data_IF_526539006598
#
_entry.id   IF_526539006598
#
_cell.length_a   1.000
_cell.length_b   1.000
_cell.length_c   1.000
_cell.angle_alpha   90.00
_cell.angle_beta   90.00
_cell.angle_gamma   90.00
#
_symmetry.space_group_name_H-M   'P 1'
#
loop_
_entity.id
_entity.type
_entity.pdbx_description
1 polymer ?
#
# COMPACT_ATOMS: atom_id res chain seq x y z
N UNK A 1 14.22 -77.80 -12.16
CA UNK A 1 12.97 -78.08 -12.97
C UNK A 1 12.16 -76.88 -13.00
N UNK A 2 11.29 -76.52 -13.81
CA UNK A 2 10.49 -75.91 -15.05
C UNK A 2 9.39 -74.57 -13.73
N UNK A 3 9.74 -73.43 -14.46
CA UNK A 3 8.76 -72.20 -14.53
C UNK A 3 7.52 -72.14 -14.58
N UNK A 4 7.10 -71.23 -13.81
CA UNK A 4 6.05 -70.31 -14.77
C UNK A 4 5.58 -68.96 -13.75
N UNK A 5 5.45 -68.24 -14.79
CA UNK A 5 4.90 -66.54 -14.36
C UNK A 5 3.52 -66.95 -14.67
N UNK A 6 2.88 -65.51 -14.39
CA UNK A 6 1.95 -65.26 -14.53
C UNK A 6 1.57 -64.25 -13.32
N UNK A 7 1.59 -62.68 -13.84
CA UNK A 7 0.95 -62.18 -14.51
C UNK A 7 -0.31 -61.17 -13.84
N UNK A 8 -0.43 -60.29 -13.06
CA UNK A 8 -1.43 -59.43 -12.54
C UNK A 8 -1.37 -58.05 -12.61
N UNK A 9 -0.63 -56.95 -13.33
CA UNK A 9 -0.97 -55.88 -12.93
C UNK A 9 -2.11 -55.20 -12.76
N UNK A 10 -2.39 -54.50 -11.56
CA UNK A 10 -3.51 -54.06 -10.97
C UNK A 10 -3.41 -52.22 -11.58
N UNK A 11 -3.30 -51.85 -13.04
CA UNK A 11 -3.42 -50.85 -12.61
C UNK A 11 -4.40 -49.70 -11.62
N UNK A 12 -4.03 -49.53 -10.17
CA UNK A 12 -4.64 -48.40 -9.30
C UNK A 12 -4.10 -47.36 -9.44
N UNK A 13 -4.93 -46.20 -10.30
CA UNK A 13 -4.86 -44.49 -9.66
C UNK A 13 -4.62 -44.69 -8.68
N UNK A 14 -3.44 -44.33 -7.87
CA UNK A 14 -3.22 -43.06 -7.00
C UNK A 14 -3.60 -41.90 -7.41
N UNK A 15 -5.33 -41.84 -6.54
CA UNK A 15 -5.29 -40.27 -6.67
C UNK A 15 -4.64 -40.11 -5.39
N UNK A 16 -3.27 -39.21 -5.66
CA UNK A 16 -2.09 -38.01 -4.92
C UNK A 16 -3.79 -37.08 -4.49
N UNK A 17 -4.39 -37.74 -3.23
CA UNK A 17 -4.89 -36.62 -2.73
C UNK A 17 -3.81 -35.81 -1.75
N UNK A 18 -3.32 -34.49 -2.36
CA UNK A 18 -2.59 -33.52 -1.72
C UNK A 18 -2.78 -33.31 -0.20
N UNK A 19 -2.18 -34.22 0.70
CA UNK A 19 -2.22 -33.51 1.84
C UNK A 19 -1.78 -32.17 2.25
N UNK A 20 -2.44 -31.18 2.23
CA UNK A 20 -2.22 -29.73 2.83
C UNK A 20 -1.76 -30.16 4.26
N UNK A 21 -0.05 -29.97 4.85
CA UNK A 21 0.24 -30.26 5.68
C UNK A 21 -1.09 -29.62 6.66
N UNK A 22 -1.20 -29.79 8.04
CA UNK A 22 -1.71 -29.07 8.77
C UNK A 22 -0.71 -27.82 9.03
N UNK A 23 -1.49 -26.20 8.70
CA UNK A 23 -0.61 -25.46 9.33
C UNK A 23 -0.52 -25.11 10.84
N UNK A 24 0.64 -24.96 11.11
CA UNK A 24 0.93 -25.11 12.36
C UNK A 24 -0.15 -24.39 13.51
N UNK A 25 -1.27 -25.10 13.82
CA UNK A 25 -2.30 -24.84 14.56
C UNK A 25 -1.55 -24.49 15.99
N UNK A 26 -1.03 -23.51 16.57
CA UNK A 26 -1.25 -23.06 18.01
C UNK A 26 -2.23 -23.63 18.63
N UNK A 27 -1.65 -24.66 19.39
CA UNK A 27 -3.11 -25.87 20.30
C UNK A 27 -4.10 -24.40 20.70
N UNK A 28 -4.01 -23.11 21.32
CA UNK A 28 -4.87 -22.40 22.28
C UNK A 28 -4.68 -21.09 21.33
N UNK A 29 -5.01 -20.85 20.01
CA UNK A 29 -5.79 -20.13 19.29
C UNK A 29 -6.79 -20.26 18.57
N UNK A 30 -7.69 -19.01 18.80
CA UNK A 30 -8.94 -18.98 18.39
C UNK A 30 -9.22 -19.46 16.57
N UNK A 31 -10.67 -20.14 16.57
CA UNK A 31 -10.54 -20.43 15.34
C UNK A 31 -10.75 -18.68 14.56
N UNK A 32 -10.37 -18.00 14.26
CA UNK A 32 -10.69 -16.92 13.49
C UNK A 32 -10.25 -16.97 12.36
N UNK A 33 -11.25 -16.35 11.18
CA UNK A 33 -10.93 -16.45 9.96
C UNK A 33 -11.44 -14.90 9.16
N UNK A 34 -10.09 -14.50 8.57
CA UNK A 34 -10.37 -13.17 8.22
C UNK A 34 -10.48 -13.17 6.71
N UNK A 35 -11.67 -12.73 6.22
CA UNK A 35 -11.84 -12.69 4.68
C UNK A 35 -12.10 -11.42 3.86
N UNK A 36 -12.27 -11.19 2.76
CA UNK A 36 -12.18 -9.81 2.03
C UNK A 36 -11.33 -8.84 2.26
N UNK A 37 -10.38 -8.67 2.79
CA UNK A 37 -9.15 -7.73 3.31
C UNK A 37 -8.81 -6.61 2.00
N UNK A 38 -9.55 -5.47 2.46
CA UNK A 38 -9.66 -4.31 1.40
C UNK A 38 -8.29 -3.77 2.32
N UNK A 39 -7.44 -2.94 1.62
CA UNK A 39 -6.59 -2.00 2.23
C UNK A 39 -6.87 -1.19 1.13
N UNK A 40 -7.15 0.36 1.45
CA UNK A 40 -7.04 1.59 0.83
C UNK A 40 -8.18 1.42 -0.44
N UNK A 41 -9.03 0.74 -0.46
CA UNK A 41 -10.21 0.07 -1.93
C UNK A 41 -9.11 -0.20 -2.72
N UNK A 42 -8.08 -0.79 -2.61
CA UNK A 42 -6.85 -1.63 -3.33
C UNK A 42 -6.47 -0.37 -4.02
N UNK A 43 -6.19 0.53 -3.29
CA UNK A 43 -5.42 1.65 -4.44
C UNK A 43 -3.65 2.15 -3.56
N UNK A 44 -2.96 2.58 -3.96
CA UNK A 44 -1.70 2.63 -3.06
C UNK A 44 -2.08 4.08 -2.62
N UNK A 45 -0.96 3.95 -1.39
CA UNK A 45 -1.27 4.88 -0.11
C UNK A 45 0.65 5.59 -0.53
N UNK A 46 0.12 7.17 -0.83
CA UNK A 46 0.66 8.13 -1.61
C UNK A 46 1.35 8.97 0.32
N UNK A 47 2.60 8.96 0.62
CA UNK A 47 2.67 9.07 1.65
C UNK A 47 3.64 10.10 1.24
N UNK A 48 3.77 11.65 1.85
CA UNK A 48 4.74 12.77 2.16
C UNK A 48 5.56 12.65 3.37
N UNK A 49 6.17 13.85 4.09
CA UNK A 49 7.20 13.52 5.18
C UNK A 49 6.70 13.84 6.18
N UNK A 50 5.41 14.46 6.22
CA UNK A 50 5.08 15.52 7.83
C UNK A 50 3.71 15.17 7.45
N UNK A 51 2.79 14.78 6.75
CA UNK A 51 1.31 14.56 6.86
C UNK A 51 0.90 13.43 6.85
N UNK A 52 0.26 12.84 8.34
CA UNK A 52 -0.10 11.82 8.59
C UNK A 52 -1.32 11.19 7.72
N UNK A 53 -1.48 10.29 7.30
CA UNK A 53 -2.05 9.43 6.27
C UNK A 53 -3.19 8.46 6.73
N UNK A 54 -4.44 8.57 6.60
CA UNK A 54 -5.17 7.94 7.42
C UNK A 54 -6.29 6.36 6.23
N UNK A 55 -5.13 5.23 6.24
CA UNK A 55 -5.46 4.21 5.37
C UNK A 55 -6.65 3.61 5.78
N UNK A 56 -8.40 3.18 5.45
CA UNK A 56 -9.39 2.81 5.49
C UNK A 56 -8.54 0.96 5.12
N UNK A 57 -9.07 0.27 5.91
CA UNK A 57 -9.03 -0.97 5.88
C UNK A 57 -10.75 -1.69 6.43
N UNK A 58 -11.14 -2.63 5.10
CA UNK A 58 -12.38 -3.66 5.17
C UNK A 58 -12.58 -5.08 5.04
N UNK A 59 -12.72 -5.40 6.18
CA UNK A 59 -12.84 -7.20 6.26
C UNK A 59 -14.09 -7.70 6.51
N UNK A 60 -14.44 -8.68 6.35
CA UNK A 60 -14.94 -9.84 6.86
C UNK A 60 -14.32 -10.76 7.74
N UNK A 61 -14.95 -10.61 9.25
CA UNK A 61 -14.08 -11.63 10.21
C UNK A 61 -15.45 -12.64 10.75
N UNK A 62 -14.93 -13.88 10.56
CA UNK A 62 -15.79 -15.13 11.16
C UNK A 62 -15.28 -15.33 12.28
N UNK A 63 -15.58 -15.55 13.41
CA UNK A 63 -15.56 -16.38 14.78
C UNK A 63 -16.17 -17.14 15.58
N UNK A 64 -15.43 -18.32 15.99
CA UNK A 64 -16.91 -19.01 17.37
C UNK A 64 -17.62 -18.20 17.76
N UNK A 65 -19.08 -18.35 17.78
CA UNK A 65 -20.11 -17.68 18.60
C UNK A 65 -19.58 -17.18 20.39
N UNK A 66 -19.01 -18.41 20.75
CA UNK A 66 -18.83 -18.36 21.87
C UNK A 66 -17.52 -16.93 22.93
N UNK A 67 -16.92 -16.96 21.70
CA UNK A 67 -15.54 -16.04 21.93
C UNK A 67 -15.91 -14.87 21.77
N UNK A 68 -15.93 -14.09 22.87
CA UNK A 68 -16.45 -12.26 23.00
C UNK A 68 -15.36 -11.78 22.54
N UNK A 69 -14.96 -10.86 21.72
CA UNK A 69 -14.07 -9.89 21.10
C UNK A 69 -14.89 -8.21 21.88
N UNK A 70 -13.55 -8.15 22.42
CA UNK A 70 -14.55 -6.62 23.62
C UNK A 70 -13.42 -5.55 23.62
N UNK A 71 -12.04 -6.10 22.79
CA UNK A 71 -11.23 -4.88 23.12
C UNK A 71 -10.44 -3.85 24.06
N UNK A 72 -11.06 -4.94 25.10
CA UNK A 72 -10.62 -4.23 26.27
C UNK A 72 -9.33 -5.76 26.74
N UNK A 73 -10.01 -6.81 26.71
CA UNK A 73 -8.87 -7.81 27.58
C UNK A 73 -8.09 -9.13 26.48
N UNK A 74 -8.96 -8.94 25.31
CA UNK A 74 -8.50 -9.29 23.78
C UNK A 74 -8.38 -8.47 22.40
N UNK A 75 -7.56 -8.13 21.51
CA UNK A 75 -7.52 -7.52 20.45
C UNK A 75 -8.14 -8.10 18.97
N UNK A 76 -8.59 -7.46 18.54
CA UNK A 76 -8.43 -8.03 17.18
C UNK A 76 -8.91 -6.98 15.87
N UNK A 77 -7.70 -6.94 15.40
CA UNK A 77 -8.11 -5.87 13.94
C UNK A 77 -7.21 -6.67 12.55
N UNK A 78 -7.05 -5.80 11.89
CA UNK A 78 -5.85 -6.05 10.77
C UNK A 78 -5.03 -5.14 10.47
N UNK A 79 -3.57 -5.03 10.34
CA UNK A 79 -2.27 -4.42 10.66
C UNK A 79 -1.78 -4.52 8.85
N UNK A 80 -0.67 -4.05 8.84
CA UNK A 80 -0.09 -3.57 7.84
C UNK A 80 1.81 -4.46 8.01
N UNK A 81 2.45 -4.96 7.26
CA UNK A 81 3.59 -5.55 7.47
C UNK A 81 4.65 -5.71 6.59
N UNK A 82 5.59 -5.45 6.48
CA UNK A 82 6.51 -6.02 5.47
C UNK A 82 7.49 -6.77 6.09
N UNK A 83 7.92 -7.78 5.27
CA UNK A 83 9.00 -9.13 5.50
C UNK A 83 8.34 -9.65 5.85
N UNK A 84 8.48 -10.69 6.44
CA UNK A 84 7.35 -12.18 7.29
C UNK A 84 6.86 -12.16 8.61
N UNK A 85 5.85 -12.50 8.79
CA UNK A 85 5.31 -12.54 10.39
C UNK A 85 6.46 -13.24 11.09
N UNK A 86 7.41 -14.14 10.63
CA UNK A 86 8.52 -14.16 11.74
C UNK A 86 9.33 -13.59 11.77
N UNK A 87 9.85 -12.33 10.94
CA UNK A 87 10.66 -11.55 10.98
C UNK A 87 9.95 -10.21 10.25
N UNK A 88 9.58 -9.59 11.04
CA UNK A 88 8.83 -8.41 10.38
C UNK A 88 9.87 -7.23 10.14
N UNK A 89 9.83 -6.66 9.24
CA UNK A 89 10.82 -5.68 8.77
C UNK A 89 10.02 -4.11 9.28
N UNK A 90 9.11 -3.98 8.98
CA UNK A 90 8.34 -2.63 9.34
C UNK A 90 6.67 -3.45 9.61
N UNK A 91 6.31 -2.42 10.72
CA UNK A 91 4.57 -2.73 10.87
C UNK A 91 3.90 -1.69 11.26
N UNK A 92 2.35 -1.48 10.38
CA UNK A 92 1.80 -0.20 10.77
C UNK A 92 0.38 -0.89 10.98
N UNK A 93 -0.15 -0.29 12.63
CA UNK A 93 -0.97 -0.94 13.25
C UNK A 93 -2.75 0.09 12.85
N UNK A 94 -3.47 -0.08 13.75
CA UNK A 94 -4.55 0.82 14.00
C UNK A 94 -4.65 1.65 14.85
N UNK A 95 -4.54 2.71 15.23
CA UNK A 95 -4.62 3.15 16.28
C UNK A 95 -5.82 3.31 17.61
N UNK A 96 -7.05 3.14 16.02
CA UNK A 96 -8.37 2.72 17.41
C UNK A 96 -8.70 0.66 17.13
N UNK A 97 -9.63 0.94 17.92
CA UNK A 97 -10.22 -0.66 17.77
C UNK A 97 -11.27 -0.85 16.90
N UNK A 98 -11.44 -1.22 15.54
CA UNK A 98 -12.68 -1.73 14.27
C UNK A 98 -13.83 -1.72 14.71
N UNK A 99 -14.80 -1.33 13.72
CA UNK A 99 -16.14 -1.04 13.74
C UNK A 99 -16.39 -2.13 13.56
N UNK A 100 -17.41 -3.22 14.06
CA UNK A 100 -17.81 -4.71 13.37
C UNK A 100 -19.03 -4.33 13.52
N UNK A 101 -19.70 -4.77 12.34
CA UNK A 101 -21.19 -5.33 12.71
C UNK A 101 -21.35 -6.53 11.73
N UNK A 102 -22.08 -7.45 13.00
CA UNK A 102 -22.89 -8.53 12.53
C UNK A 102 -23.46 -8.64 11.58
N UNK A 103 -23.24 -9.36 10.20
CA UNK A 103 -23.77 -10.15 9.08
C UNK A 103 -24.73 -11.30 8.86
N UNK A 104 -24.22 -12.15 10.38
CA UNK A 104 -24.90 -13.39 10.42
C UNK A 104 -24.40 -13.99 11.46
N UNK A 105 -25.19 -14.94 11.72
CA UNK A 105 -25.19 -15.77 13.17
C UNK A 105 -25.81 -17.31 12.71
N UNK A 106 -24.60 -18.43 13.10
CA UNK A 106 -24.87 -19.50 13.12
C UNK A 106 -25.11 -19.75 14.78
N UNK A 107 -25.29 -21.50 14.52
CA UNK A 107 -25.10 -22.20 16.10
C UNK A 107 -23.63 -22.16 16.52
N UNK A 108 -22.85 -21.79 15.67
CA UNK A 108 -21.39 -21.99 16.04
C UNK A 108 -20.53 -20.97 15.82
N UNK A 109 -20.65 -19.88 15.28
CA UNK A 109 -20.05 -19.22 14.74
C UNK A 109 -21.14 -17.77 14.42
N UNK A 110 -20.22 -16.44 14.38
CA UNK A 110 -20.38 -15.16 14.06
C UNK A 110 -19.49 -14.59 13.14
N UNK A 111 -20.26 -14.04 11.41
CA UNK A 111 -19.66 -13.46 10.69
C UNK A 111 -19.89 -11.91 10.87
N UNK A 112 -18.72 -10.94 11.18
CA UNK A 112 -18.60 -9.92 11.22
C UNK A 112 -18.25 -9.11 10.01
N UNK A 113 -18.93 -7.59 9.29
CA UNK A 113 -17.99 -6.77 8.62
C UNK A 113 -17.41 -5.63 9.66
N UNK A 114 -15.79 -5.81 9.37
CA UNK A 114 -15.58 -5.10 9.96
C UNK A 114 -14.90 -3.73 8.90
N UNK A 115 -14.48 -2.41 9.78
CA UNK A 115 -13.80 -1.50 9.13
C UNK A 115 -13.07 -1.08 10.20
N UNK A 116 -11.59 -0.31 10.13
CA UNK A 116 -11.03 0.26 10.71
C UNK A 116 -10.00 0.79 9.99
N UNK A 117 -9.26 1.74 10.56
CA UNK A 117 -8.05 2.83 9.96
C UNK A 117 -7.04 2.36 10.47
N UNK A 118 -5.94 2.04 9.57
CA UNK A 118 -4.53 1.87 9.55
C UNK A 118 -4.02 3.66 9.66
N UNK A 119 -2.91 4.08 10.39
CA UNK A 119 -2.44 5.70 10.09
C UNK A 119 -1.28 5.52 9.80
N UNK A 120 -0.91 6.07 8.89
CA UNK A 120 0.74 5.95 8.81
C UNK A 120 1.02 7.77 8.50
N UNK A 121 1.99 7.22 9.88
CA UNK A 121 3.04 8.77 10.17
C UNK A 121 4.00 8.51 9.50
N UNK A 122 4.63 9.42 8.20
CA UNK A 122 5.92 9.22 7.66
C UNK A 122 7.29 9.69 8.98
N UNK A 123 6.79 10.50 10.42
CA UNK A 123 7.85 10.76 11.11
C UNK A 123 8.22 9.14 11.58
N UNK A 124 7.21 8.71 12.62
CA UNK A 124 7.33 7.80 13.35
C UNK A 124 6.65 6.50 12.77
N UNK A 125 6.99 5.95 11.35
CA UNK A 125 6.71 4.99 10.56
C UNK A 125 7.04 4.25 9.66
N UNK A 126 8.18 5.55 8.98
CA UNK A 126 8.86 5.32 7.77
C UNK A 126 10.07 5.47 8.02
N UNK A 127 11.27 4.99 7.79
CA UNK A 127 12.50 4.87 8.24
C UNK A 127 13.26 5.58 7.31
N UNK A 128 13.30 4.72 5.63
CA UNK A 128 14.31 4.23 4.73
C UNK A 128 14.10 4.38 3.49
N UNK A 129 14.25 3.78 2.60
CA UNK A 129 14.01 3.91 0.95
C UNK A 129 13.03 2.90 0.86
N UNK A 130 13.64 1.42 1.83
CA UNK A 130 12.81 0.42 1.46
C UNK A 130 11.40 -0.28 1.80
N UNK A 131 10.60 1.02 3.13
CA UNK A 131 9.44 1.19 3.26
C UNK A 131 8.62 1.47 2.27
N UNK A 132 9.29 2.04 0.68
CA UNK A 132 8.64 2.92 -0.09
C UNK A 132 7.96 1.41 -0.97
N UNK A 133 7.13 0.35 -0.95
CA UNK A 133 7.15 -1.15 -1.64
C UNK A 133 5.90 -1.51 -1.18
N UNK A 134 5.54 -3.25 -1.67
CA UNK A 134 4.24 -3.25 -1.49
C UNK A 134 4.34 -4.02 0.52
N UNK A 135 3.55 -3.56 0.66
CA UNK A 135 2.96 -4.31 2.04
C UNK A 135 2.38 -5.26 2.17
N UNK A 136 1.89 -5.87 3.07
CA UNK A 136 1.17 -7.00 3.27
C UNK A 136 -0.17 -6.80 4.62
N UNK A 137 -1.23 -7.44 4.77
CA UNK A 137 -2.27 -7.33 5.41
C UNK A 137 -2.12 -8.31 6.19
N UNK A 138 -2.53 -8.20 7.79
CA UNK A 138 -2.68 -9.56 8.75
C UNK A 138 -3.51 -9.15 9.64
N UNK A 139 -4.17 -10.10 9.50
CA UNK A 139 -5.00 -10.56 10.34
C UNK A 139 -5.16 -10.71 12.11
N UNK A 140 -4.72 -9.90 13.00
CA UNK A 140 -4.63 -10.13 14.44
C UNK A 140 -5.25 -10.20 15.20
N UNK A 141 -5.08 -11.62 16.28
CA UNK A 141 -5.69 -11.45 17.47
C UNK A 141 -4.89 -11.59 18.69
N UNK A 142 -5.03 -10.53 19.91
CA UNK A 142 -4.40 -11.00 20.85
C UNK A 142 -5.09 -10.87 21.97
N UNK A 143 -4.77 -11.74 23.14
CA UNK A 143 -5.35 -12.08 24.73
C UNK A 143 -4.24 -11.50 25.30
N UNK A 144 -4.78 -10.93 26.67
CA UNK A 144 -3.83 -10.04 27.37
C UNK A 144 -4.56 -10.17 28.80
N UNK A 145 -4.18 -11.36 29.84
CA UNK A 145 -4.54 -10.91 30.95
C UNK A 145 -3.56 -10.72 32.47
N UNK A 146 -3.54 -9.96 33.25
CA UNK A 146 -2.53 -9.40 34.02
C UNK A 146 -3.46 -8.95 35.07
N UNK A 147 -2.70 -9.30 36.23
CA UNK A 147 -3.17 -9.16 37.85
C UNK A 147 -1.49 -8.92 38.23
N UNK A 148 -1.69 -8.03 38.74
CA UNK A 148 -0.82 -7.18 40.09
C UNK A 148 -1.11 -6.66 40.90
N UNK A 149 -0.39 -6.79 42.02
CA UNK A 149 -0.38 -6.55 43.41
C UNK A 149 0.63 -5.87 44.25
N UNK A 150 0.68 -5.34 45.09
CA UNK A 150 2.68 -4.95 45.90
C UNK A 150 3.39 -6.36 45.82
N UNK A 151 3.03 -7.05 45.99
CA UNK A 151 3.96 -8.92 46.37
C UNK A 151 3.83 -9.95 45.01
N UNK A 152 3.14 -9.37 44.09
CA UNK A 152 2.38 -10.61 43.60
C UNK A 152 2.11 -10.02 41.80
N UNK A 153 2.86 -10.56 40.62
CA UNK A 153 2.80 -9.73 39.15
C UNK A 153 2.59 -10.92 38.44
N UNK A 154 1.56 -10.72 37.63
CA UNK A 154 1.52 -12.03 36.65
C UNK A 154 1.13 -11.44 35.25
N UNK A 155 1.39 -11.47 34.21
CA UNK A 155 0.74 -11.23 32.61
C UNK A 155 1.15 -12.52 32.10
N UNK A 156 -0.09 -12.73 30.99
CA UNK A 156 -0.22 -14.00 30.03
C UNK A 156 -0.58 -12.63 28.90
N UNK A 157 0.28 -12.99 27.94
CA UNK A 157 0.29 -12.39 26.41
C UNK A 157 0.20 -13.06 25.31
N UNK A 158 -1.10 -13.48 24.77
CA UNK A 158 -0.95 -14.22 23.55
C UNK A 158 -1.52 -13.55 22.43
N UNK A 159 -0.48 -13.77 21.01
CA UNK A 159 -0.79 -13.03 19.87
C UNK A 159 -0.70 -13.97 19.05
N UNK A 160 -1.76 -13.90 18.27
CA UNK A 160 -2.19 -15.02 16.95
C UNK A 160 -1.99 -13.91 15.71
N UNK A 161 -1.37 -14.11 14.53
CA UNK A 161 -1.71 -13.67 13.57
C UNK A 161 -1.74 -14.63 11.92
N UNK A 162 -2.49 -14.05 10.99
CA UNK A 162 -2.97 -14.51 9.83
C UNK A 162 -2.30 -13.75 8.53
N UNK A 163 -1.00 -13.79 8.34
CA UNK A 163 -0.33 -13.13 7.15
C UNK A 163 -1.20 -13.17 5.42
N UNK A 164 -0.59 -12.43 4.91
CA UNK A 164 -0.69 -12.83 3.29
C UNK A 164 -2.08 -12.32 2.69
N UNK A 165 -3.03 -11.73 3.78
CA UNK A 165 -4.59 -11.68 3.44
C UNK A 165 -4.91 -10.81 2.41
N UNK A 166 -4.05 -9.52 2.03
CA UNK A 166 -3.67 -8.80 1.25
C UNK A 166 -2.99 -7.83 0.97
N UNK A 167 -1.99 -7.42 0.16
CA UNK A 167 -1.34 -6.16 -0.43
C UNK A 167 -1.58 -4.79 -0.44
N UNK A 168 -0.92 -4.05 0.22
CA UNK A 168 -1.23 -2.52 -0.94
C UNK A 168 0.27 -1.72 -1.11
N UNK A 169 0.95 -0.90 -2.27
CA UNK A 169 1.97 -0.97 -2.44
C UNK A 169 1.56 1.34 -1.60
N UNK A 170 2.82 0.99 -0.96
CA UNK A 170 3.38 2.51 -0.25
C UNK A 170 4.26 2.86 -0.70
N UNK A 171 3.79 4.27 -1.36
CA UNK A 171 4.85 5.02 -2.13
C UNK A 171 5.37 6.23 -1.57
N UNK A 172 5.96 6.99 -1.82
CA UNK A 172 6.54 8.12 -1.64
C UNK A 172 6.12 9.03 -2.83
N UNK A 173 5.34 10.19 -1.99
CA UNK A 173 4.25 11.22 -2.75
C UNK A 173 5.71 12.12 -3.51
N UNK A 174 5.08 12.26 -4.49
CA UNK A 174 5.78 12.79 -5.62
C UNK A 174 5.18 14.41 -5.36
N UNK A 175 6.16 15.69 -5.97
CA UNK A 175 5.68 16.55 -5.59
C UNK A 175 6.86 17.25 -7.59
N UNK A 176 5.87 18.19 -8.11
CA UNK A 176 5.65 18.35 -9.83
C UNK A 176 5.84 19.61 -9.65
N UNK A 177 6.55 20.26 -10.28
CA UNK A 177 6.49 22.11 -10.60
C UNK A 177 6.48 22.26 -12.47
N UNK A 178 6.06 23.08 -12.69
CA UNK A 178 6.01 23.51 -14.53
C UNK A 178 6.27 25.11 -13.97
N UNK A 179 7.07 25.72 -15.66
CA UNK A 179 6.84 27.13 -15.77
C UNK A 179 7.80 27.27 -17.34
N UNK A 180 6.68 27.64 -18.02
CA UNK A 180 7.01 27.86 -19.29
C UNK A 180 7.78 29.58 -19.34
N UNK A 181 8.45 29.96 -20.63
CA UNK A 181 9.23 31.04 -20.82
C UNK A 181 9.40 31.33 -22.13
N UNK A 182 10.14 32.62 -22.91
CA UNK A 182 9.32 34.05 -22.00
C UNK A 182 7.58 33.87 -22.58
N UNK A 183 7.51 35.16 -21.54
CA UNK A 183 6.37 35.17 -21.13
C UNK A 183 5.83 37.30 -21.34
N UNK A 184 5.39 37.60 -22.80
CA UNK A 184 4.07 36.83 -23.64
C UNK A 184 5.54 35.95 -24.38
N UNK A 185 4.46 34.55 -24.89
CA UNK A 185 5.65 34.20 -26.19
C UNK A 185 5.67 34.83 -27.32
N UNK A 186 6.29 34.79 -28.14
CA UNK A 186 6.29 35.40 -29.65
C UNK A 186 6.08 34.40 -30.83
N UNK A 187 5.01 33.97 -31.59
CA UNK A 187 4.42 33.02 -32.27
C UNK A 187 5.37 32.78 -33.25
N UNK A 188 5.87 30.99 -33.28
CA UNK A 188 6.90 30.40 -34.25
C UNK A 188 8.39 30.54 -33.40
N UNK A 189 8.29 31.57 -32.27
CA UNK A 189 9.67 31.58 -31.51
C UNK A 189 9.57 30.33 -30.14
N UNK A 190 10.51 30.08 -29.89
CA UNK A 190 10.84 28.96 -28.87
C UNK A 190 10.64 29.65 -27.53
N UNK A 191 9.44 28.06 -27.10
CA UNK A 191 9.60 28.44 -25.07
C UNK A 191 10.28 27.93 -24.76
N UNK A 192 10.65 27.94 -23.87
CA UNK A 192 11.40 27.09 -22.44
C UNK A 192 10.56 26.66 -21.50
N UNK A 193 10.04 25.37 -21.24
CA UNK A 193 9.51 25.19 -20.19
C UNK A 193 9.97 24.15 -18.97
N UNK A 194 10.54 24.88 -17.92
CA UNK A 194 11.38 24.00 -16.80
C UNK A 194 10.61 23.59 -15.55
N UNK A 195 10.70 22.96 -14.43
CA UNK A 195 10.12 22.56 -13.98
C UNK A 195 11.23 21.69 -12.63
N UNK A 196 10.36 20.60 -11.86
CA UNK A 196 11.16 19.78 -10.47
C UNK A 196 10.22 18.69 -10.74
N UNK A 197 10.77 17.47 -10.44
CA UNK A 197 10.40 16.84 -9.98
C UNK A 197 11.18 16.02 -8.86
N UNK A 198 10.25 16.30 -7.70
CA UNK A 198 10.76 15.82 -6.36
C UNK A 198 10.18 14.92 -5.73
N UNK A 199 10.23 13.68 -4.69
CA UNK A 199 9.99 12.68 -3.83
C UNK A 199 10.26 12.94 -2.88
N UNK A 200 9.11 12.42 -1.79
CA UNK A 200 9.22 12.23 -0.37
C UNK A 200 10.52 11.40 -0.06
N UNK A 201 11.58 11.84 0.82
CA UNK A 201 12.34 11.00 1.32
C UNK A 201 12.23 11.05 2.78
N UNK A 202 11.69 9.92 3.81
CA UNK A 202 11.28 9.94 4.82
C UNK A 202 12.86 9.96 5.89
N UNK A 203 13.57 8.95 5.45
CA UNK A 203 14.58 8.95 6.11
C UNK A 203 15.68 10.71 6.38
N UNK A 204 15.04 11.57 5.77
CA UNK A 204 15.47 13.18 5.72
C UNK A 204 14.88 13.67 6.35
N UNK A 205 13.53 13.58 5.68
CA UNK A 205 11.96 13.72 6.61
C UNK A 205 11.83 15.45 5.66
N UNK A 206 12.28 15.23 4.48
CA UNK A 206 12.36 16.07 3.26
C UNK A 206 11.97 16.12 1.56
N UNK A 207 11.46 16.57 1.02
CA UNK A 207 11.61 16.55 -0.41
C UNK A 207 12.78 16.21 -1.33
N UNK A 208 13.20 15.29 -1.76
CA UNK A 208 14.79 15.27 -3.09
C UNK A 208 14.56 14.90 -4.72
N UNK A 209 15.07 15.54 -4.92
CA UNK A 209 15.20 15.37 -6.58
C UNK A 209 14.50 13.90 -7.02
N UNK A 210 14.02 13.76 -7.57
CA UNK A 210 14.23 12.32 -8.46
C UNK A 210 14.05 12.63 -10.08
N UNK A 211 15.74 11.84 -9.99
CA UNK A 211 16.33 11.98 -10.99
C UNK A 211 16.23 10.57 -12.30
N UNK A 212 16.13 10.91 -13.65
CA UNK A 212 16.89 9.90 -14.23
C UNK A 212 15.05 9.17 -14.27
N UNK A 213 14.10 9.70 -13.97
CA UNK A 213 12.58 9.26 -14.80
C UNK A 213 12.28 9.92 -15.64
N UNK A 214 11.71 9.53 -16.26
CA UNK A 214 10.23 9.44 -17.10
C UNK A 214 9.54 10.56 -16.57
N UNK A 215 9.05 11.57 -17.95
CA UNK A 215 8.34 12.66 -17.63
C UNK A 215 7.53 13.23 -18.99
N UNK A 216 6.61 13.49 -18.78
CA UNK A 216 5.92 13.89 -20.13
C UNK A 216 5.01 15.59 -19.89
N UNK A 217 5.62 16.50 -20.57
CA UNK A 217 5.33 17.61 -21.07
C UNK A 217 3.87 17.56 -21.35
N UNK A 218 2.81 18.12 -20.90
CA UNK A 218 1.47 18.26 -22.11
C UNK A 218 0.95 19.44 -22.19
N UNK A 219 0.48 20.21 -23.65
CA UNK A 219 -0.49 21.08 -23.25
C UNK A 219 -1.46 21.15 -23.94
N UNK A 220 -2.44 22.47 -23.05
CA UNK A 220 -4.03 22.12 -24.03
C UNK A 220 -3.90 23.78 -24.44
N UNK A 221 -4.66 23.83 -25.41
CA UNK A 221 -5.05 25.59 -26.11
C UNK A 221 -6.07 25.60 -25.18
N UNK A 222 -6.33 27.08 -25.30
CA UNK A 222 -7.48 27.79 -24.96
C UNK A 222 -8.57 27.44 -25.34
N UNK A 223 -9.48 26.64 -24.27
CA UNK A 223 -11.05 25.67 -24.52
C UNK A 223 -10.67 24.45 -25.30
N UNK A 224 -9.21 24.16 -25.28
CA UNK A 224 -8.82 22.68 -25.81
C UNK A 224 -8.96 21.75 -24.88
N UNK A 225 -7.94 20.22 -24.75
CA UNK A 225 -8.01 19.25 -23.96
C UNK A 225 -6.02 18.86 -23.67
N UNK A 226 -5.87 18.66 -22.93
CA UNK A 226 -4.56 18.34 -22.70
C UNK A 226 -4.33 17.15 -23.82
N UNK A 227 -3.00 17.10 -24.71
CA UNK A 227 -2.51 16.23 -25.11
C UNK A 227 -0.75 16.39 -24.76
N UNK A 228 -0.15 14.92 -25.12
CA UNK A 228 0.94 14.62 -25.14
C UNK A 228 1.90 15.74 -25.64
N UNK A 229 2.64 16.27 -25.91
CA UNK A 229 3.94 17.26 -26.56
C UNK A 229 5.06 16.73 -26.60
N UNK A 230 5.68 16.20 -25.66
CA UNK A 230 7.41 16.19 -25.44
C UNK A 230 7.41 15.08 -24.12
N UNK A 231 8.30 14.13 -24.37
CA UNK A 231 8.75 13.15 -23.26
C UNK A 231 10.28 13.56 -22.77
N UNK A 232 10.51 13.45 -21.72
CA UNK A 232 11.78 13.96 -21.05
C UNK A 232 12.09 13.18 -20.03
N UNK A 233 13.43 13.01 -19.40
CA UNK A 233 13.76 12.41 -18.73
C UNK A 233 14.83 13.18 -17.10
N UNK A 234 14.06 13.27 -16.44
CA UNK A 234 14.65 14.31 -15.07
C UNK A 234 15.77 14.12 -14.89
N UNK A 235 16.55 15.97 -14.94
CA UNK A 235 18.26 15.77 -14.48
C UNK A 235 18.50 15.73 -12.96
N UNK A 236 19.50 16.18 -12.80
CA UNK A 236 20.27 16.39 -11.52
C UNK A 236 19.37 16.93 -10.87
N UNK A 237 19.34 16.63 -9.48
CA UNK A 237 18.12 17.34 -8.19
C UNK A 237 16.72 17.57 -8.83
N UNK A 238 16.59 16.18 -9.95
CA UNK A 238 15.43 15.98 -10.04
C UNK A 238 14.92 17.21 -11.55
N UNK A 239 15.92 18.27 -11.77
CA UNK A 239 15.83 18.99 -12.85
C UNK A 239 14.75 19.10 -14.03
N UNK A 240 13.71 19.26 -14.80
CA UNK A 240 13.07 19.18 -15.68
C UNK A 240 13.62 20.67 -16.73
N UNK A 241 13.51 20.01 -17.63
CA UNK A 241 13.86 21.49 -19.00
C UNK A 241 13.89 20.84 -20.20
N UNK A 242 12.65 21.48 -21.00
CA UNK A 242 12.39 21.11 -22.63
C UNK A 242 12.02 22.41 -23.32
N UNK A 243 12.15 22.01 -24.41
CA UNK A 243 12.25 23.77 -25.53
C UNK A 243 10.72 23.01 -26.71
N UNK A 244 9.85 24.06 -26.78
CA UNK A 244 8.73 23.78 -27.69
C UNK A 244 8.66 24.94 -28.40
N UNK A 245 7.40 25.19 -30.16
CA UNK A 245 7.42 25.81 -30.45
C UNK A 245 6.18 26.90 -29.65
N UNK A 246 6.03 27.64 -29.53
CA UNK A 246 4.57 28.74 -29.26
C UNK A 246 4.08 29.59 -30.41
N UNK A 247 2.85 27.97 -30.52
CA UNK A 247 1.93 28.21 -31.75
C UNK A 247 0.74 28.72 -31.56
N UNK A 248 0.56 28.82 -30.41
CA UNK A 248 -0.67 29.34 -29.83
C UNK A 248 -0.91 29.56 -28.08
N UNK A 249 -1.75 30.16 -27.88
CA UNK A 249 -1.85 30.59 -26.43
C UNK A 249 -2.81 29.25 -25.51
N UNK A 250 -2.32 28.63 -24.48
CA UNK A 250 -3.23 28.01 -23.65
C UNK A 250 -1.65 27.50 -22.47
N UNK A 251 -2.06 25.93 -21.62
CA UNK A 251 -1.59 26.21 -20.46
C UNK A 251 -1.09 24.70 -20.77
N UNK A 252 0.90 24.62 -20.57
CA UNK A 252 1.63 23.50 -20.08
C UNK A 252 1.52 22.83 -18.53
N UNK A 253 1.76 21.76 -18.58
CA UNK A 253 1.45 20.82 -17.17
C UNK A 253 2.98 19.73 -17.41
N UNK A 254 3.51 19.58 -16.40
CA UNK A 254 4.40 18.34 -16.36
C UNK A 254 3.23 17.00 -15.93
N UNK A 255 3.59 16.06 -16.51
CA UNK A 255 3.01 14.41 -15.82
C UNK A 255 3.87 13.62 -15.49
N UNK A 256 3.85 13.27 -14.47
CA UNK A 256 5.01 11.98 -13.58
C UNK A 256 4.30 10.81 -13.62
N UNK A 257 4.17 9.52 -14.45
CA UNK A 257 3.39 8.47 -14.27
C UNK A 257 3.60 7.76 -13.08
N UNK A 258 4.70 7.86 -12.11
CA UNK A 258 4.86 7.16 -11.28
C UNK A 258 5.35 6.19 -11.10
N UNK A 259 6.07 5.38 -10.00
CA UNK A 259 7.09 4.34 -9.88
C UNK A 259 6.38 3.12 -9.37
N UNK A 260 7.08 2.28 -9.05
CA UNK A 260 6.57 1.25 -8.21
C UNK A 260 7.26 1.67 -6.64
N UNK A 261 7.57 3.05 -6.73
CA UNK A 261 7.98 3.40 -5.02
C UNK A 261 7.95 4.74 -4.86
N UNK A 262 7.12 5.51 -5.89
CA UNK A 262 7.12 6.54 -6.06
C UNK A 262 5.29 6.76 -6.75
N UNK A 263 4.12 7.81 -5.71
CA UNK A 263 3.51 7.91 -6.79
C UNK A 263 3.12 8.68 -7.82
N UNK A 264 2.07 8.65 -8.99
CA UNK A 264 2.14 9.59 -10.09
C UNK A 264 1.75 11.13 -9.56
N UNK A 265 2.31 12.26 -10.34
CA UNK A 265 1.84 13.58 -10.20
C UNK A 265 1.75 14.34 -11.42
N UNK A 266 0.67 15.15 -11.36
CA UNK A 266 0.68 16.10 -12.36
C UNK A 266 0.67 17.61 -11.64
N UNK A 267 1.64 18.02 -12.47
CA UNK A 267 1.79 19.45 -11.64
C UNK A 267 0.64 20.57 -12.10
N UNK A 268 0.48 21.60 -11.48
CA UNK A 268 -0.49 22.53 -11.70
C UNK A 268 -0.02 23.16 -13.20
N UNK A 269 -1.11 23.96 -13.85
CA UNK A 269 -0.67 24.07 -15.05
C UNK A 269 -0.42 25.58 -15.51
N UNK A 270 0.75 25.94 -16.44
CA UNK A 270 1.04 27.01 -16.02
C UNK A 270 0.97 27.77 -18.25
N UNK A 271 -0.06 29.12 -17.74
CA UNK A 271 -0.95 29.12 -19.10
C UNK A 271 0.21 30.57 -19.84
N UNK A 272 0.28 29.97 -20.88
CA UNK A 272 1.11 30.96 -21.87
C UNK A 272 0.39 31.92 -22.59
N UNK A 273 0.37 33.06 -23.18
CA UNK A 273 -0.12 33.68 -24.37
C UNK A 273 0.83 34.08 -25.37
N UNK A 274 0.02 33.63 -26.39
CA UNK A 274 1.19 33.91 -27.27
C UNK A 274 0.49 35.21 -28.45
N UNK A 275 1.80 35.81 -28.67
CA UNK A 275 1.45 37.15 -29.44
C UNK A 275 2.43 36.77 -30.62
#
# INVERSE_FOLDING_TARGET
MRKLAIGAALSGTLALAGLAAPAASAADAPDLTFAGVTVNKGKAVAVGTTATVTVPVSYTLTRPKDLVIDQEKNIQAVLLYRGTLRSADNELGPDAPPVCKTAATTDTTVTENCTEKVTVDPEEALFDASDATTWKAAGVYGHSDSVFSDDYLHSENDITMWGNLASVKVQRAARLTVNATPEPAVKGRTLTVKGSLTRADWEYGTYRGYQGVKVVLQFKADGGSYADVKGITSGTKGALSTTVKATRSGTYRFVFAGTATTAAKTSAGDHVTVK
#
